data_IF_575289607086
#
_entry.id   IF_575289607086
#
_cell.length_a   1.000
_cell.length_b   1.000
_cell.length_c   1.000
_cell.angle_alpha   90.00
_cell.angle_beta   90.00
_cell.angle_gamma   90.00
#
_symmetry.space_group_name_H-M   'P 1'
#
loop_
_entity.id
_entity.type
_entity.pdbx_description
1 polymer ?
#
# COMPACT_ATOMS: atom_id res chain seq x y z
N UNK A 1 20.47 48.80 21.38
CA UNK A 1 20.46 49.67 22.45
C UNK A 1 20.19 48.88 23.95
N UNK A 2 19.39 47.57 24.19
CA UNK A 2 19.82 46.77 25.18
C UNK A 2 20.78 46.13 25.66
N UNK A 3 22.09 45.95 24.76
CA UNK A 3 23.21 45.08 24.63
C UNK A 3 24.05 45.59 25.46
N UNK A 4 25.48 44.93 25.76
CA UNK A 4 26.23 45.05 27.12
C UNK A 4 27.34 46.25 26.71
N UNK A 5 26.73 46.63 25.48
CA UNK A 5 27.59 48.28 24.86
C UNK A 5 26.19 49.67 24.20
N UNK A 6 25.40 48.58 24.44
CA UNK A 6 24.38 49.62 24.02
C UNK A 6 24.39 50.88 24.67
N UNK A 7 23.68 51.90 23.89
CA UNK A 7 23.11 53.18 24.31
C UNK A 7 22.99 53.29 25.89
N UNK A 8 22.06 52.94 26.32
CA UNK A 8 20.80 52.75 27.41
C UNK A 8 21.81 52.02 28.55
N UNK A 9 22.03 50.97 28.09
CA UNK A 9 23.12 50.55 29.09
C UNK A 9 24.32 51.05 29.77
N UNK A 10 24.93 52.22 28.54
CA UNK A 10 25.84 53.05 28.96
C UNK A 10 25.69 54.43 29.57
N UNK A 11 24.21 54.46 29.66
CA UNK A 11 23.78 55.66 30.38
C UNK A 11 23.39 55.02 31.70
N UNK A 12 23.20 53.90 31.77
CA UNK A 12 22.89 53.22 33.32
C UNK A 12 24.62 53.12 33.95
N UNK A 13 25.64 53.16 32.90
CA UNK A 13 26.74 53.45 34.26
C UNK A 13 27.23 54.71 34.09
N UNK A 14 26.81 55.38 33.73
CA UNK A 14 26.79 56.70 34.13
C UNK A 14 25.80 57.36 35.27
N UNK A 15 25.11 56.80 36.20
CA UNK A 15 24.43 57.01 37.21
C UNK A 15 25.24 57.04 38.24
N UNK A 16 26.21 56.67 38.22
CA UNK A 16 27.54 56.62 39.39
C UNK A 16 28.40 57.49 39.47
N UNK A 17 28.24 58.38 38.39
CA UNK A 17 28.59 59.82 38.04
C UNK A 17 28.27 60.68 38.58
N UNK A 18 26.75 60.65 38.93
CA UNK A 18 25.85 61.77 38.93
C UNK A 18 25.53 62.43 40.39
N UNK A 19 25.22 63.48 41.16
CA UNK A 19 25.06 63.78 42.38
C UNK A 19 23.90 63.39 42.91
N UNK A 20 24.27 62.76 44.28
CA UNK A 20 23.28 62.27 45.12
C UNK A 20 21.88 62.26 44.77
N UNK A 21 21.43 63.64 45.40
CA UNK A 21 20.16 64.65 45.10
C UNK A 21 19.51 64.22 43.61
N UNK A 22 20.20 64.06 42.51
CA UNK A 22 19.96 64.13 41.16
C UNK A 22 19.63 62.30 40.89
N UNK A 23 20.77 61.75 41.41
CA UNK A 23 21.03 60.08 40.84
C UNK A 23 19.35 59.24 41.17
N UNK A 24 18.61 59.35 41.96
CA UNK A 24 17.31 58.87 41.85
C UNK A 24 16.22 59.10 40.78
N UNK A 25 15.66 60.54 40.52
CA UNK A 25 15.41 60.97 39.64
C UNK A 25 15.94 60.74 38.14
N UNK A 26 17.16 60.70 37.92
CA UNK A 26 17.29 60.23 36.44
C UNK A 26 17.66 58.90 36.50
N UNK A 27 17.93 57.79 37.48
CA UNK A 27 17.45 56.36 37.41
C UNK A 27 15.79 56.29 37.00
N UNK A 28 14.90 56.87 37.68
CA UNK A 28 13.91 56.54 37.49
C UNK A 28 13.01 56.46 36.05
N UNK A 29 13.46 58.24 35.59
CA UNK A 29 13.60 58.62 34.20
C UNK A 29 14.18 57.57 32.61
N UNK A 30 15.28 57.05 33.55
CA UNK A 30 16.05 55.99 32.59
C UNK A 30 14.97 54.73 32.31
N UNK A 31 14.83 53.94 33.78
CA UNK A 31 13.94 52.97 33.78
C UNK A 31 12.39 53.32 32.87
N UNK A 32 11.67 54.55 32.98
CA UNK A 32 10.50 54.77 32.16
C UNK A 32 10.64 54.65 30.85
N UNK A 33 11.97 55.55 29.98
CA UNK A 33 12.62 55.48 28.81
C UNK A 33 12.52 53.94 28.78
N UNK A 34 13.25 53.28 29.10
CA UNK A 34 13.54 51.76 28.46
C UNK A 34 12.49 50.91 28.23
N UNK A 35 11.85 51.32 29.29
CA UNK A 35 9.90 50.20 29.91
C UNK A 35 9.47 50.95 28.50
N UNK A 36 9.11 52.27 27.57
CA UNK A 36 8.63 52.50 26.39
C UNK A 36 9.53 52.06 25.45
N UNK A 37 10.80 52.59 25.69
CA UNK A 37 11.43 51.67 24.05
C UNK A 37 11.38 50.01 24.03
N UNK A 38 10.92 49.26 25.12
CA UNK A 38 10.85 48.06 25.24
C UNK A 38 9.34 47.22 24.77
N UNK A 39 8.49 48.31 24.87
CA UNK A 39 6.92 47.99 24.57
C UNK A 39 6.99 48.12 22.77
N UNK A 40 7.39 49.57 22.53
CA UNK A 40 7.71 50.07 21.12
C UNK A 40 8.41 48.37 20.62
N UNK A 41 9.36 48.54 20.83
CA UNK A 41 10.37 46.89 20.08
C UNK A 41 8.79 45.85 20.19
N UNK A 42 8.57 45.76 21.16
CA UNK A 42 8.00 44.46 20.79
C UNK A 42 6.50 45.15 19.92
N UNK A 43 5.99 46.05 20.46
CA UNK A 43 4.54 46.36 19.18
C UNK A 43 5.16 46.19 17.95
N UNK A 44 6.40 46.59 17.75
CA UNK A 44 6.88 46.38 16.28
C UNK A 44 7.30 44.72 15.65
N UNK A 45 7.78 43.92 16.57
CA UNK A 45 7.99 42.43 16.78
C UNK A 45 7.01 42.02 16.11
N UNK A 46 5.48 42.30 16.58
CA UNK A 46 4.42 41.72 16.85
C UNK A 46 3.74 41.68 15.39
N UNK A 47 4.01 43.70 15.21
CA UNK A 47 3.56 44.11 13.55
C UNK A 47 4.24 43.14 12.47
N UNK A 48 5.37 42.95 12.49
CA UNK A 48 6.58 42.09 11.36
C UNK A 48 5.89 40.40 11.81
N UNK A 49 5.76 39.71 12.56
CA UNK A 49 5.75 38.58 12.84
C UNK A 49 3.79 38.74 12.33
N UNK A 50 2.87 39.28 12.32
CA UNK A 50 2.16 39.38 11.70
C UNK A 50 1.57 39.38 10.38
N UNK A 51 3.02 40.50 9.77
CA UNK A 51 2.52 40.98 8.69
C UNK A 51 3.31 39.37 8.29
N UNK A 52 4.27 39.07 8.18
CA UNK A 52 4.84 37.83 7.76
C UNK A 52 4.10 36.38 8.06
N UNK A 53 3.39 36.55 8.91
CA UNK A 53 2.19 35.57 8.84
C UNK A 53 0.94 35.43 7.34
N UNK A 54 0.65 36.73 7.59
CA UNK A 54 -0.61 37.21 6.55
C UNK A 54 -0.04 36.93 5.14
N UNK A 55 1.43 37.07 4.70
CA UNK A 55 2.03 37.22 3.69
C UNK A 55 2.07 35.61 3.38
N UNK A 56 2.42 34.54 4.07
CA UNK A 56 2.46 33.20 4.41
C UNK A 56 0.71 32.60 3.80
N UNK A 57 0.22 33.19 4.56
CA UNK A 57 -1.74 32.58 4.69
C UNK A 57 -2.10 33.19 3.03
N UNK A 58 -1.58 34.26 2.43
CA UNK A 58 -2.04 34.46 1.19
C UNK A 58 -1.46 33.67 0.06
N UNK A 59 -0.16 33.30 0.68
CA UNK A 59 0.56 32.21 -0.52
C UNK A 59 0.14 31.14 -0.91
N UNK A 60 -0.21 30.77 0.54
CA UNK A 60 -0.98 29.12 1.01
C UNK A 60 -1.86 29.08 0.79
N UNK A 61 -2.80 30.21 -0.03
CA UNK A 61 -4.48 30.18 -0.28
C UNK A 61 -5.05 29.12 -1.04
N UNK A 62 -5.91 28.04 -0.56
CA UNK A 62 -5.89 26.66 -1.39
C UNK A 62 -7.37 26.95 -2.42
N UNK A 63 -7.90 26.97 -3.13
CA UNK A 63 -8.79 27.59 -3.78
C UNK A 63 -9.81 26.06 -3.36
N UNK A 64 -10.84 26.68 -2.42
CA UNK A 64 -11.85 25.17 -1.81
C UNK A 64 -13.13 25.31 -2.49
N UNK A 65 -13.57 26.31 -4.12
CA UNK A 65 -14.35 26.48 -4.76
C UNK A 65 -14.03 25.16 -6.12
N UNK A 66 -12.88 24.92 -6.12
CA UNK A 66 -12.91 23.68 -6.51
C UNK A 66 -13.40 22.57 -6.12
N UNK A 67 -13.93 21.42 -7.20
CA UNK A 67 -15.04 20.09 -7.20
C UNK A 67 -13.78 19.10 -5.83
N UNK A 68 -14.21 18.26 -5.10
CA UNK A 68 -13.44 16.74 -4.85
C UNK A 68 -12.82 16.35 -5.99
N UNK A 69 -11.74 15.54 -6.09
CA UNK A 69 -11.06 15.02 -7.05
C UNK A 69 -11.94 13.77 -6.89
N UNK A 70 -13.03 13.12 -7.83
CA UNK A 70 -13.97 11.99 -7.84
C UNK A 70 -13.14 11.03 -6.96
N UNK A 71 -13.12 10.66 -5.81
CA UNK A 71 -12.77 9.30 -5.56
C UNK A 71 -13.66 7.79 -6.18
N UNK A 72 -12.49 7.58 -7.32
CA UNK A 72 -12.93 5.89 -7.69
C UNK A 72 -13.03 4.89 -6.47
N UNK A 73 -13.60 5.05 -6.63
CA UNK A 73 -13.87 3.28 -5.64
C UNK A 73 -13.07 2.07 -6.13
N UNK A 74 -12.48 1.86 -5.69
CA UNK A 74 -12.11 0.34 -6.52
C UNK A 74 -13.07 -0.62 -6.42
N UNK A 75 -13.22 -1.78 -8.04
CA UNK A 75 -14.10 -3.05 -7.74
C UNK A 75 -13.15 -4.07 -7.95
N UNK A 76 -13.82 -5.15 -7.37
CA UNK A 76 -13.08 -6.40 -6.97
C UNK A 76 -13.84 -6.98 -8.97
N UNK A 77 -12.95 -7.92 -9.90
CA UNK A 77 -12.99 -8.09 -10.77
C UNK A 77 -13.92 -9.19 -10.99
N UNK A 78 -15.16 -8.85 -11.29
CA UNK A 78 -16.05 -10.15 -11.85
C UNK A 78 -16.04 -11.76 -11.51
N UNK A 79 -14.85 -12.00 -12.21
CA UNK A 79 -14.27 -13.50 -12.13
C UNK A 79 -13.40 -13.57 -10.46
N UNK A 80 -12.75 -12.61 -10.05
CA UNK A 80 -12.55 -12.86 -8.27
C UNK A 80 -14.01 -12.71 -7.60
N UNK A 81 -14.32 -12.19 -7.91
CA UNK A 81 -16.06 -12.20 -7.05
C UNK A 81 -17.06 -13.95 -7.01
N UNK A 82 -16.59 -14.01 -8.39
CA UNK A 82 -16.80 -15.81 -8.39
C UNK A 82 -16.25 -16.99 -7.78
N UNK A 83 -14.94 -16.47 -7.86
CA UNK A 83 -13.98 -17.93 -7.55
C UNK A 83 -14.20 -17.31 -5.62
N UNK A 84 -14.40 -16.63 -5.20
CA UNK A 84 -14.55 -16.05 -4.10
C UNK A 84 -16.52 -16.48 -3.37
N UNK A 85 -17.02 -16.55 -4.45
CA UNK A 85 -18.79 -17.08 -3.77
C UNK A 85 -18.45 -18.77 -3.95
N UNK A 86 -17.56 -19.08 -4.97
CA UNK A 86 -17.57 -20.63 -4.96
C UNK A 86 -17.11 -21.11 -3.73
N UNK A 87 -15.98 -20.29 -3.72
CA UNK A 87 -15.18 -20.79 -2.80
C UNK A 87 -15.66 -20.64 -1.14
N UNK A 88 -16.72 -19.45 -1.09
CA UNK A 88 -17.34 -19.93 0.06
C UNK A 88 -18.72 -20.96 0.30
N UNK A 89 -19.24 -21.20 -0.72
CA UNK A 89 -20.25 -22.38 -0.86
C UNK A 89 -19.73 -23.76 -0.68
N UNK A 90 -18.47 -24.00 -1.06
CA UNK A 90 -17.12 -25.39 -1.39
C UNK A 90 -16.96 -25.89 0.47
N UNK A 91 -16.46 -24.08 1.25
CA UNK A 91 -16.06 -24.21 2.51
C UNK A 91 -17.02 -24.03 3.28
N UNK A 92 -18.35 -23.64 3.22
CA UNK A 92 -19.50 -24.21 4.01
C UNK A 92 -20.08 -25.57 4.45
N UNK A 93 -19.63 -26.60 2.72
CA UNK A 93 -19.76 -27.96 3.12
C UNK A 93 -18.79 -28.63 3.41
N UNK A 94 -17.54 -28.50 3.64
CA UNK A 94 -16.24 -28.91 4.43
C UNK A 94 -15.08 -28.93 3.61
N UNK A 95 -14.93 -28.30 2.39
CA UNK A 95 -14.18 -28.58 1.42
C UNK A 95 -12.95 -27.15 1.61
N UNK A 96 -11.21 -27.54 1.64
CA UNK A 96 -10.57 -26.62 2.18
C UNK A 96 -10.32 -25.96 0.32
N UNK A 97 -9.83 -24.80 0.23
CA UNK A 97 -9.04 -24.43 -0.78
C UNK A 97 -7.77 -24.80 -1.00
N UNK A 98 -7.05 -25.24 -1.73
CA UNK A 98 -5.95 -25.42 -2.38
C UNK A 98 -5.39 -24.72 -3.66
N UNK A 99 -4.28 -23.92 -3.48
CA UNK A 99 -3.61 -23.66 -4.24
C UNK A 99 -2.59 -24.70 -4.89
N UNK A 100 -2.08 -24.22 -6.25
CA UNK A 100 -0.52 -24.16 -6.90
C UNK A 100 -0.06 -23.73 -7.88
N UNK A 101 1.19 -23.84 -8.30
CA UNK A 101 1.76 -23.08 -8.98
C UNK A 101 1.64 -22.61 -10.38
N UNK A 102 1.43 -21.93 -11.76
CA UNK A 102 1.09 -21.38 -12.63
C UNK A 102 2.05 -22.17 -13.28
N UNK A 103 3.21 -22.38 -13.22
CA UNK A 103 4.28 -23.26 -13.94
C UNK A 103 4.47 -24.59 -13.42
N UNK A 104 4.28 -25.80 -14.18
CA UNK A 104 3.74 -27.22 -13.61
C UNK A 104 4.69 -27.61 -14.27
N UNK A 105 5.17 -28.78 -13.51
CA UNK A 105 5.84 -30.18 -14.41
C UNK A 105 5.02 -30.66 -14.96
N UNK A 106 5.65 -31.44 -16.31
CA UNK A 106 5.10 -32.61 -17.03
C UNK A 106 4.43 -33.77 -16.24
N UNK A 107 4.95 -34.27 -15.30
CA UNK A 107 4.29 -35.03 -14.20
C UNK A 107 3.43 -34.45 -13.92
N UNK A 108 3.42 -33.63 -13.13
CA UNK A 108 1.70 -33.52 -11.93
C UNK A 108 0.74 -33.07 -13.15
N UNK A 109 1.01 -32.78 -14.29
CA UNK A 109 0.09 -31.97 -15.27
C UNK A 109 -0.41 -33.10 -15.97
N UNK A 110 0.39 -34.01 -16.24
CA UNK A 110 -0.22 -35.40 -17.23
C UNK A 110 0.14 -36.71 -16.89
N UNK A 111 1.20 -36.89 -16.67
CA UNK A 111 1.70 -38.74 -16.43
C UNK A 111 1.06 -38.63 -14.89
N UNK A 112 1.44 -38.48 -14.03
CA UNK A 112 0.25 -38.47 -12.69
C UNK A 112 -1.03 -38.78 -12.40
N UNK A 113 -1.85 -38.18 -13.99
CA UNK A 113 -3.10 -37.73 -14.07
C UNK A 113 -3.55 -39.17 -15.00
N UNK A 114 -2.61 -40.07 -15.48
CA UNK A 114 -2.74 -41.02 -16.33
C UNK A 114 -3.29 -40.77 -17.92
N UNK A 115 -2.41 -39.39 -17.83
CA UNK A 115 -2.16 -38.65 -19.63
C UNK A 115 -0.94 -39.58 -20.01
N UNK A 116 -1.48 -40.49 -21.13
CA UNK A 116 -0.15 -41.15 -21.95
C UNK A 116 0.37 -40.17 -22.44
N UNK A 117 1.68 -40.53 -23.26
CA UNK A 117 2.45 -39.30 -24.02
C UNK A 117 2.06 -39.10 -25.34
N UNK A 118 1.41 -39.96 -26.22
CA UNK A 118 0.84 -39.73 -27.32
C UNK A 118 -0.41 -39.04 -27.19
N UNK A 119 -1.21 -38.76 -26.26
CA UNK A 119 -2.19 -37.72 -25.64
C UNK A 119 -2.26 -36.88 -26.79
N UNK A 120 -3.02 -36.15 -27.48
CA UNK A 120 -3.15 -34.75 -28.13
C UNK A 120 -2.98 -33.95 -27.13
N UNK A 121 -2.91 -33.90 -26.08
CA UNK A 121 -3.54 -33.01 -25.25
C UNK A 121 -1.96 -32.22 -24.78
N UNK A 122 -0.78 -33.30 -24.93
CA UNK A 122 0.31 -32.83 -24.41
C UNK A 122 0.88 -32.52 -26.09
N UNK A 123 0.63 -32.35 -26.76
CA UNK A 123 1.34 -31.75 -28.31
C UNK A 123 1.33 -30.52 -28.04
N UNK A 124 2.26 -29.81 -28.52
CA UNK A 124 2.75 -28.07 -28.54
C UNK A 124 1.88 -27.15 -29.24
N UNK A 125 0.91 -27.27 -29.92
CA UNK A 125 -0.33 -26.83 -30.11
C UNK A 125 -1.54 -26.26 -28.83
N UNK A 126 -1.60 -27.33 -28.10
CA UNK A 126 -2.13 -26.98 -27.11
C UNK A 126 -1.94 -26.64 -25.39
N UNK A 127 -0.61 -26.89 -25.63
CA UNK A 127 0.29 -26.60 -24.33
C UNK A 127 1.33 -25.60 -24.48
N UNK A 128 1.41 -24.92 -23.63
CA UNK A 128 2.76 -23.97 -23.74
C UNK A 128 3.47 -24.36 -22.92
N UNK A 129 4.97 -24.96 -23.45
CA UNK A 129 5.93 -25.59 -23.38
C UNK A 129 7.00 -24.17 -22.68
N UNK A 130 7.90 -24.30 -21.37
CA UNK A 130 8.61 -23.18 -21.57
C UNK A 130 10.05 -23.51 -21.63
N UNK A 131 9.84 -24.74 -21.86
CA UNK A 131 11.27 -25.27 -21.98
C UNK A 131 11.71 -26.18 -23.29
N UNK A 132 12.85 -26.63 -23.95
CA UNK A 132 12.92 -27.49 -25.26
C UNK A 132 12.61 -29.22 -24.75
N UNK A 133 12.92 -29.49 -23.60
CA UNK A 133 12.97 -31.00 -22.54
C UNK A 133 11.59 -31.29 -22.80
N UNK A 134 10.63 -29.94 -22.82
CA UNK A 134 8.71 -30.48 -22.14
C UNK A 134 8.57 -30.45 -20.75
N UNK A 135 10.13 -30.54 -19.59
CA UNK A 135 9.91 -30.44 -18.55
C UNK A 135 9.03 -29.28 -17.53
N UNK A 136 9.04 -27.82 -18.06
CA UNK A 136 8.06 -26.99 -17.37
C UNK A 136 7.15 -26.70 -18.74
N UNK A 137 5.89 -26.37 -18.21
CA UNK A 137 5.26 -25.80 -18.91
C UNK A 137 3.86 -25.14 -17.83
N UNK A 138 3.19 -24.26 -18.96
CA UNK A 138 2.09 -23.77 -18.25
C UNK A 138 0.94 -24.04 -17.72
N UNK A 139 0.45 -24.89 -16.56
CA UNK A 139 -0.81 -25.59 -16.39
C UNK A 139 -1.72 -25.80 -17.31
N UNK A 140 -1.93 -26.58 -17.83
CA UNK A 140 -3.63 -26.95 -19.17
C UNK A 140 -5.18 -26.80 -17.75
N UNK A 141 -4.77 -27.45 -16.63
CA UNK A 141 -6.07 -27.13 -15.80
C UNK A 141 -5.61 -27.27 -14.27
N UNK A 142 -6.18 -27.15 -13.56
CA UNK A 142 -6.13 -27.09 -12.23
C UNK A 142 -5.93 -28.60 -11.28
N UNK A 143 -5.97 -29.39 -12.01
CA UNK A 143 -5.72 -30.72 -11.38
C UNK A 143 -4.34 -31.04 -11.10
N UNK A 144 -2.94 -30.54 -11.38
CA UNK A 144 -1.69 -30.48 -10.67
C UNK A 144 -2.02 -30.50 -9.00
N UNK A 145 -2.70 -29.56 -8.87
CA UNK A 145 -2.90 -29.30 -7.28
C UNK A 145 -3.23 -30.60 -6.69
N UNK A 146 -4.70 -31.06 -7.04
CA UNK A 146 -5.06 -32.53 -6.72
C UNK A 146 -3.81 -33.25 -6.42
N UNK A 147 -3.37 -33.69 -7.60
CA UNK A 147 -1.81 -34.43 -7.64
C UNK A 147 -0.44 -33.86 -6.15
N UNK A 148 -0.47 -33.02 -6.26
CA UNK A 148 0.21 -32.50 -4.88
C UNK A 148 0.02 -32.34 -3.61
N UNK A 149 -1.75 -32.32 -3.44
CA UNK A 149 -2.23 -32.97 -2.55
C UNK A 149 -2.49 -34.49 -1.93
N UNK A 150 -2.69 -35.39 -3.11
CA UNK A 150 -2.54 -36.59 -2.76
C UNK A 150 -1.03 -37.07 -2.11
N UNK A 151 0.34 -36.13 -2.70
CA UNK A 151 1.70 -36.31 -2.40
C UNK A 151 1.94 -35.79 -1.02
N UNK A 152 1.03 -34.87 -0.31
CA UNK A 152 1.11 -34.69 0.69
C UNK A 152 0.47 -35.10 2.12
N UNK A 153 -0.83 -34.90 1.52
CA UNK A 153 -1.56 -36.04 2.71
C UNK A 153 -2.51 -37.31 2.57
N UNK A 154 -2.81 -37.74 3.38
CA UNK A 154 -3.58 -39.11 3.09
C UNK A 154 -5.00 -38.51 3.39
N UNK A 155 -6.27 -39.73 2.51
CA UNK A 155 -7.34 -39.79 2.80
C UNK A 155 -7.99 -39.77 4.00
N UNK A 156 -8.89 -39.43 4.28
CA UNK A 156 -9.86 -38.57 3.83
C UNK A 156 -9.74 -37.18 3.39
N UNK A 157 -9.85 -36.25 2.22
CA UNK A 157 -9.53 -34.96 2.26
C UNK A 157 -10.65 -34.46 1.03
N UNK A 158 -11.51 -33.46 1.31
CA UNK A 158 -11.86 -32.75 0.19
C UNK A 158 -11.47 -31.34 0.02
N UNK A 159 -11.13 -31.33 -1.11
CA UNK A 159 -10.44 -30.25 -1.65
C UNK A 159 -11.13 -29.49 -3.01
N UNK A 160 -11.03 -28.07 -3.10
CA UNK A 160 -11.32 -27.40 -4.73
C UNK A 160 -9.56 -26.29 -4.49
N UNK A 161 -9.86 -26.52 -6.17
CA UNK A 161 -8.91 -26.01 -6.61
C UNK A 161 -9.00 -24.48 -7.73
N UNK A 162 -9.55 -23.72 -6.91
CA UNK A 162 -9.59 -22.49 -8.16
C UNK A 162 -7.87 -22.09 -8.67
N UNK A 163 -7.98 -21.92 -10.08
CA UNK A 163 -6.92 -21.22 -10.18
C UNK A 163 -6.90 -20.47 -11.95
N UNK A 164 -5.58 -19.88 -12.51
CA UNK A 164 -5.65 -19.61 -13.75
C UNK A 164 -5.46 -21.30 -14.75
N UNK A 165 -5.57 -21.36 -15.80
CA UNK A 165 -5.08 -22.17 -17.02
C UNK A 165 -4.46 -21.66 -18.16
N UNK A 166 -4.06 -22.52 -19.02
CA UNK A 166 -3.29 -22.00 -20.27
C UNK A 166 -3.21 -23.36 -21.29
N UNK A 167 -3.83 -22.09 -22.10
CA UNK A 167 -3.70 -23.28 -23.31
C UNK A 167 -3.57 -22.73 -24.87
N UNK A 168 -2.72 -23.12 -25.56
CA UNK A 168 -2.24 -22.32 -26.64
C UNK A 168 -3.37 -22.68 -28.08
N UNK A 169 -4.43 -22.31 -27.25
CA UNK A 169 -5.44 -22.32 -28.07
C UNK A 169 -5.52 -21.08 -28.46
N UNK A 170 -5.73 -20.36 -30.49
CA UNK A 170 -5.79 -18.75 -30.33
C UNK A 170 -7.01 -19.09 -31.86
N UNK A 171 -8.06 -18.41 -31.72
CA UNK A 171 -9.37 -18.39 -32.11
C UNK A 171 -9.93 -17.51 -32.03
N UNK A 172 -11.28 -17.02 -32.73
CA UNK A 172 -12.27 -15.90 -32.16
C UNK A 172 -12.59 -16.43 -30.83
N UNK A 173 -12.92 -17.80 -30.33
CA UNK A 173 -13.67 -18.12 -29.82
C UNK A 173 -13.09 -18.86 -27.75
N UNK A 174 -11.92 -18.83 -28.19
CA UNK A 174 -11.18 -19.37 -26.83
C UNK A 174 -10.24 -18.20 -26.71
N UNK A 175 -9.94 -18.06 -25.47
CA UNK A 175 -8.77 -17.27 -24.60
C UNK A 175 -7.38 -18.25 -24.32
N UNK A 176 -6.76 -18.07 -24.42
CA UNK A 176 -5.21 -18.82 -24.39
C UNK A 176 -5.21 -18.73 -22.60
N UNK A 177 -5.62 -17.81 -21.67
CA UNK A 177 -6.18 -17.79 -20.70
C UNK A 177 -7.05 -17.93 -19.96
N UNK A 178 -7.73 -18.81 -18.67
CA UNK A 178 -9.11 -18.60 -18.69
C UNK A 178 -8.76 -19.06 -17.01
N UNK A 179 -9.89 -19.08 -16.63
CA UNK A 179 -10.14 -19.62 -14.74
C UNK A 179 -10.72 -21.07 -14.67
N UNK A 180 -10.57 -21.41 -13.85
CA UNK A 180 -11.09 -22.80 -13.54
C UNK A 180 -11.30 -22.96 -12.28
N UNK A 181 -11.66 -23.91 -11.61
CA UNK A 181 -12.48 -24.49 -10.07
C UNK A 181 -12.35 -26.40 -10.11
N UNK A 182 -12.04 -27.29 -9.92
CA UNK A 182 -11.63 -28.02 -9.60
C UNK A 182 -12.24 -28.92 -8.07
N UNK A 183 -13.34 -29.88 -8.02
CA UNK A 183 -13.01 -30.25 -6.67
C UNK A 183 -12.82 -31.93 -6.64
N UNK A 184 -12.27 -32.01 -5.39
CA UNK A 184 -11.45 -33.46 -5.17
C UNK A 184 -12.00 -33.96 -3.94
N UNK A 185 -13.06 -34.57 -3.96
CA UNK A 185 -13.32 -35.55 -2.85
C UNK A 185 -13.02 -36.96 -2.62
N UNK A 186 -12.14 -37.62 -1.55
CA UNK A 186 -11.79 -39.16 -1.81
C UNK A 186 -12.18 -39.34 -0.22
N UNK A 187 -12.84 -40.20 -0.31
CA UNK A 187 -12.92 -40.80 1.36
C UNK A 187 -12.92 -42.89 1.77
N UNK A 188 -12.91 -43.18 2.32
CA UNK A 188 -12.97 -44.49 2.26
C UNK A 188 -14.38 -45.23 1.90
N UNK A 189 -15.66 -44.36 2.11
CA UNK A 189 -16.67 -44.60 2.03
C UNK A 189 -17.75 -43.76 0.77
N UNK A 190 -17.77 -43.74 -0.25
CA UNK A 190 -18.32 -42.93 -1.18
C UNK A 190 -20.01 -43.81 -1.16
N UNK A 191 -20.90 -43.16 -0.75
CA UNK A 191 -22.38 -43.72 -1.20
C UNK A 191 -22.67 -42.59 -2.38
#
# INVERSE_FOLDING_TARGET
LFGKNGVLSSQFKKIGTIVETERKKFASDLNVMKDELQDLIDSKINEIENDDINQKLEKEKIDITLPERPFVRGKIHPVSQTIDEISSIFSEIGFSIEEGPDVENEYNNFTALNTPDNHPARDMHDTFYLDERKEKLLRTHTSPVQIRTMLKEKPPFKIIAPGRTYRSDSDQTHSPMFHQVEGLHIDEELN
#
